data_IF_690693361644
#
_entry.id   IF_690693361644
#
_cell.length_a   1.000
_cell.length_b   1.000
_cell.length_c   1.000
_cell.angle_alpha   90.00
_cell.angle_beta   90.00
_cell.angle_gamma   90.00
#
_symmetry.space_group_name_H-M   'P 1'
#
loop_
_entity.id
_entity.type
_entity.pdbx_description
1 polymer ?
#
# COMPACT_ATOMS: atom_id res chain seq x y z
N UNK A 1 13.30 4.74 0.19
CA UNK A 1 12.39 5.53 1.11
C UNK A 1 11.27 4.78 1.91
N UNK A 2 11.31 6.19 3.02
CA UNK A 2 10.65 5.28 4.59
C UNK A 2 9.58 4.57 4.01
N UNK A 3 8.99 3.61 4.99
CA UNK A 3 7.83 3.20 4.50
C UNK A 3 6.72 4.30 4.51
N UNK A 4 6.56 4.49 5.41
CA UNK A 4 5.24 5.62 5.90
C UNK A 4 5.40 6.86 4.87
N UNK A 5 6.60 7.29 4.14
CA UNK A 5 6.07 7.81 2.74
C UNK A 5 5.71 7.21 1.52
N UNK A 6 5.81 6.30 2.08
CA UNK A 6 5.12 5.23 0.54
C UNK A 6 3.79 4.95 0.84
N UNK A 7 3.58 4.76 1.98
CA UNK A 7 2.13 4.94 2.97
C UNK A 7 1.31 5.89 2.09
N UNK A 8 1.87 7.32 2.72
CA UNK A 8 1.22 8.38 2.39
C UNK A 8 0.77 8.56 0.94
N UNK A 9 2.18 8.17 -0.05
CA UNK A 9 1.70 8.33 -1.54
C UNK A 9 0.64 7.26 -2.18
N UNK A 10 0.22 5.83 -1.23
CA UNK A 10 -0.60 5.00 -2.03
C UNK A 10 -2.02 5.89 -1.45
N UNK A 11 -1.98 5.81 0.03
CA UNK A 11 -3.59 6.62 0.65
C UNK A 11 -3.70 7.87 -0.53
N UNK A 12 -2.79 8.76 -0.72
CA UNK A 12 -3.04 9.81 -1.44
C UNK A 12 -3.40 9.50 -3.13
N UNK A 13 -2.45 8.45 -3.66
CA UNK A 13 -3.29 8.48 -4.73
C UNK A 13 -4.53 7.70 -4.91
N UNK A 14 -4.88 6.95 -3.67
CA UNK A 14 -6.07 5.85 -3.48
C UNK A 14 -7.13 6.55 -3.78
N UNK A 15 -7.16 8.34 -2.60
CA UNK A 15 -7.88 8.93 -2.51
C UNK A 15 -8.46 9.82 -3.49
N UNK A 16 -7.30 10.15 -4.65
CA UNK A 16 -7.67 11.29 -5.36
C UNK A 16 -7.75 10.10 -7.10
N UNK A 17 -8.17 9.16 -6.79
CA UNK A 17 -8.54 8.46 -7.48
C UNK A 17 -9.74 8.77 -7.86
N UNK A 18 -10.13 9.02 -9.51
CA UNK A 18 -11.45 9.27 -9.64
C UNK A 18 -12.08 7.99 -10.24
N UNK A 19 -11.54 7.20 -10.18
CA UNK A 19 -12.36 5.65 -10.76
C UNK A 19 -12.16 4.49 -9.68
N UNK A 20 -13.16 4.74 -8.97
CA UNK A 20 -13.96 3.43 -7.71
C UNK A 20 -13.94 2.15 -8.26
N UNK A 21 -12.75 1.16 -8.64
CA UNK A 21 -12.53 -0.15 -8.98
C UNK A 21 -13.31 -1.01 -8.19
N UNK A 22 -13.51 -1.63 -8.72
CA UNK A 22 -14.48 -3.19 -8.21
C UNK A 22 -13.55 -4.37 -7.34
N UNK A 23 -13.87 -5.01 -6.36
CA UNK A 23 -13.57 -5.53 -5.09
C UNK A 23 -12.99 -6.51 -5.76
N UNK A 24 -13.45 -7.16 -7.38
CA UNK A 24 -12.58 -8.25 -7.79
C UNK A 24 -11.82 -7.91 -8.49
N UNK A 25 -11.86 -6.59 -9.07
CA UNK A 25 -10.69 -5.58 -9.90
C UNK A 25 -9.45 -6.58 -9.40
N UNK A 26 -8.31 -6.33 -10.37
CA UNK A 26 -7.11 -6.46 -9.77
C UNK A 26 -6.35 -5.18 -9.66
N UNK A 27 -5.65 -4.85 -8.32
CA UNK A 27 -4.57 -3.79 -8.05
C UNK A 27 -3.57 -4.32 -7.83
N UNK A 28 -2.59 -3.47 -8.40
CA UNK A 28 -1.04 -3.67 -8.69
C UNK A 28 -0.60 -2.38 -7.75
N UNK A 29 0.13 -2.23 -7.16
CA UNK A 29 1.44 -1.55 -6.25
C UNK A 29 2.50 -1.85 -6.72
N UNK A 30 3.12 -0.93 -7.66
CA UNK A 30 4.65 -0.48 -7.47
C UNK A 30 5.23 0.06 -6.69
N UNK A 31 6.50 -0.75 -6.07
CA UNK A 31 7.34 0.01 -5.03
C UNK A 31 8.68 -0.50 -5.30
N UNK A 32 9.37 0.86 -5.45
CA UNK A 32 11.12 0.50 -5.82
C UNK A 32 11.59 -0.08 -4.25
N UNK A 33 12.55 -0.75 -4.48
CA UNK A 33 13.01 -1.35 -3.17
C UNK A 33 14.31 -0.16 -3.33
N UNK A 34 14.80 0.14 -1.99
CA UNK A 34 15.57 1.29 -1.37
C UNK A 34 16.87 0.74 -1.09
N UNK A 35 17.99 1.08 -0.52
CA UNK A 35 18.94 0.99 0.28
C UNK A 35 18.57 0.21 1.78
N UNK A 36 18.16 1.52 2.49
CA UNK A 36 17.37 1.24 3.34
C UNK A 36 16.13 0.35 4.04
N UNK A 37 15.75 -0.48 2.80
CA UNK A 37 15.23 -1.77 2.83
C UNK A 37 16.04 -3.06 2.97
N UNK A 38 17.22 -2.76 2.56
CA UNK A 38 18.39 -4.15 2.71
C UNK A 38 18.68 -4.31 4.41
N UNK A 39 18.57 -5.65 4.43
CA UNK A 39 19.29 -5.95 5.84
C UNK A 39 21.13 -6.20 5.59
N UNK A 40 21.82 -6.61 6.86
CA UNK A 40 23.20 -6.33 6.57
C UNK A 40 23.92 -7.52 5.59
N UNK A 41 23.39 -8.39 5.30
CA UNK A 41 23.43 -9.38 4.34
C UNK A 41 22.84 -9.12 2.45
N UNK A 42 22.86 -7.50 2.50
CA UNK A 42 22.54 -6.73 1.26
C UNK A 42 21.64 -7.46 0.60
N UNK A 43 20.36 -8.19 1.24
CA UNK A 43 19.22 -8.84 0.96
C UNK A 43 17.99 -7.87 1.95
N UNK A 44 16.72 -7.83 0.95
CA UNK A 44 15.34 -6.50 0.96
C UNK A 44 14.98 -8.03 2.32
N UNK A 45 15.21 -7.18 3.25
CA UNK A 45 14.61 -7.61 4.70
C UNK A 45 12.94 -8.49 4.50
N UNK A 46 12.82 -9.52 5.66
CA UNK A 46 11.55 -10.72 5.18
C UNK A 46 10.19 -10.01 5.92
N UNK A 47 10.79 -8.20 6.78
CA UNK A 47 9.57 -7.91 6.93
C UNK A 47 9.42 -6.35 5.99
N UNK A 48 9.88 -6.65 5.17
CA UNK A 48 9.70 -5.45 3.96
C UNK A 48 8.87 -5.86 3.27
N UNK A 49 8.46 -7.18 2.93
CA UNK A 49 7.68 -7.76 2.06
C UNK A 49 6.48 -8.01 2.70
N UNK A 50 6.18 -8.09 4.28
CA UNK A 50 4.86 -7.63 4.67
C UNK A 50 4.30 -6.37 4.67
N UNK A 51 5.44 -5.80 5.10
CA UNK A 51 5.20 -3.85 4.72
C UNK A 51 4.18 -4.37 3.14
N UNK A 52 5.15 -4.93 2.49
CA UNK A 52 4.40 -4.13 1.19
C UNK A 52 3.28 -4.67 0.52
N UNK A 53 2.65 -5.76 1.58
CA UNK A 53 1.45 -6.57 1.20
C UNK A 53 0.26 -5.67 2.24
N UNK A 54 0.73 -5.21 2.85
CA UNK A 54 -0.22 -4.03 4.01
C UNK A 54 -0.06 -2.93 3.03
N UNK A 55 0.96 -2.17 1.95
CA UNK A 55 0.46 -1.12 1.37
C UNK A 55 -0.22 -1.51 0.33
N UNK A 56 -0.26 -2.77 -0.14
CA UNK A 56 -1.04 -3.26 -1.42
C UNK A 56 -2.33 -3.29 -0.53
N UNK A 57 -2.92 -3.88 0.70
CA UNK A 57 -4.12 -3.92 1.08
C UNK A 57 -4.68 -2.18 1.11
N UNK A 58 -3.99 -1.58 1.66
CA UNK A 58 -4.35 0.25 1.87
C UNK A 58 -4.60 0.38 1.00
N UNK A 59 -3.64 0.63 -0.43
CA UNK A 59 -4.33 0.75 -2.00
C UNK A 59 -6.03 0.23 -2.27
N UNK A 60 -5.87 -1.12 -1.69
CA UNK A 60 -7.33 -1.98 -2.17
C UNK A 60 -8.13 -1.22 -1.60
N UNK A 61 -8.22 -0.95 -0.26
CA UNK A 61 -9.36 -0.53 0.31
C UNK A 61 -9.71 0.89 0.34
N UNK A 62 -8.64 1.42 -0.38
CA UNK A 62 -9.20 3.36 -0.45
C UNK A 62 -9.72 3.65 -1.56
N UNK A 63 -8.87 2.29 -2.43
CA UNK A 63 -9.42 2.33 -4.01
C UNK A 63 -10.95 1.78 -4.00
N UNK A 64 -11.63 0.80 -3.30
CA UNK A 64 -12.73 0.38 -3.15
C UNK A 64 -14.11 1.30 -2.26
N UNK A 65 -13.14 1.71 -1.87
CA UNK A 65 -14.09 2.47 -0.93
C UNK A 65 -14.28 1.87 0.91
N UNK A 66 -13.71 0.56 0.57
CA UNK A 66 -14.00 -0.29 2.08
C UNK A 66 -13.40 0.65 2.88
N UNK A 67 -12.26 1.34 3.15
CA UNK A 67 -11.51 2.18 3.85
C UNK A 67 -12.50 2.96 4.73
N UNK A 68 -13.42 3.50 3.91
CA UNK A 68 -14.60 4.46 4.18
C UNK A 68 -15.62 3.55 4.95
N UNK A 69 -16.44 2.67 5.04
CA UNK A 69 -16.70 1.81 5.88
C UNK A 69 -16.76 0.96 6.85
N UNK A 70 -15.15 0.96 6.68
CA UNK A 70 -14.31 0.57 7.94
C UNK A 70 -14.43 1.98 8.97
N UNK A 71 -14.15 3.04 8.60
CA UNK A 71 -13.99 4.15 9.51
C UNK A 71 -15.32 4.25 10.61
N UNK A 72 -16.53 3.97 9.70
CA UNK A 72 -18.13 4.49 9.87
C UNK A 72 -18.32 3.82 10.87
N UNK A 73 -18.14 1.85 10.87
CA UNK A 73 -18.49 1.04 12.16
C UNK A 73 -17.16 0.36 12.92
N UNK A 74 -16.08 1.15 12.93
CA UNK A 74 -15.07 0.69 13.75
C UNK A 74 -14.78 1.48 14.94
#
# INVERSE_FOLDING_TARGET
MNLFFRLLRILLSAYFAKTKTHILDVHTVHTGVWIGDHDPMGHMTNSRYASFTDLGIMNFMGRTGTLKVFRSHG
#
